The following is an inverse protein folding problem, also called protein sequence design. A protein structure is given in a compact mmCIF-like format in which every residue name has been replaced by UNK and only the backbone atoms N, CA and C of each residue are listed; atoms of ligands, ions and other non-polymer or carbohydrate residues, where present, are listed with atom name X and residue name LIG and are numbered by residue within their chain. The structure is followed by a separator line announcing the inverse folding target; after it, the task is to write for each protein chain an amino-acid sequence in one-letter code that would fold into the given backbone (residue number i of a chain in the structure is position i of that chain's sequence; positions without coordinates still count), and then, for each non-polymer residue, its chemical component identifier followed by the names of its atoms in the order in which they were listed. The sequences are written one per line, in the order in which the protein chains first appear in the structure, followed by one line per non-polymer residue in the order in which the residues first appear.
data_IF_317978283781
#
_entry.id   IF_317978283781
#
_cell.length_a   1.000
_cell.length_b   1.000
_cell.length_c   1.000
_cell.angle_alpha   90.00
_cell.angle_beta   90.00
_cell.angle_gamma   90.00
#
_symmetry.space_group_name_H-M   'P 1'
#
loop_
_entity.id
_entity.type
_entity.pdbx_description
1 polymer ?
#
# COMPACT_ATOMS: atom_id res chain seq x y z
N UNK A 1 55.31 -33.36 -46.72
CA UNK A 1 54.19 -33.60 -46.44
C UNK A 1 54.08 -34.28 -45.13
N UNK A 2 54.20 -35.68 -44.85
CA UNK A 2 54.13 -36.20 -43.62
C UNK A 2 54.59 -35.45 -42.16
N UNK A 3 55.37 -34.88 -42.25
CA UNK A 3 56.05 -33.85 -40.99
C UNK A 3 54.87 -33.20 -40.85
N UNK A 4 54.02 -32.54 -41.50
CA UNK A 4 53.00 -31.07 -41.61
C UNK A 4 51.92 -31.84 -41.28
N UNK A 5 51.56 -33.18 -41.68
CA UNK A 5 50.40 -34.29 -41.11
C UNK A 5 50.55 -34.85 -39.61
N UNK A 6 52.00 -35.29 -39.02
CA UNK A 6 52.03 -35.38 -37.77
C UNK A 6 51.78 -33.51 -36.93
N UNK A 7 52.20 -32.96 -37.47
CA UNK A 7 52.10 -31.59 -36.20
C UNK A 7 50.72 -31.23 -36.83
N UNK A 8 49.55 -31.23 -37.50
CA UNK A 8 48.34 -30.96 -37.69
C UNK A 8 47.48 -32.51 -36.39
N UNK A 9 47.98 -33.10 -36.66
CA UNK A 9 47.38 -34.44 -35.68
C UNK A 9 47.97 -34.19 -34.02
N UNK A 10 49.03 -33.63 -33.86
CA UNK A 10 48.78 -33.21 -32.79
C UNK A 10 48.37 -31.97 -31.82
N UNK A 11 48.50 -30.90 -33.14
CA UNK A 11 47.96 -29.62 -32.38
C UNK A 11 46.00 -30.21 -32.71
N UNK A 12 45.29 -30.70 -33.66
CA UNK A 12 43.66 -31.55 -33.04
C UNK A 12 43.89 -32.49 -31.95
N UNK A 13 45.01 -33.59 -31.61
CA UNK A 13 44.68 -33.94 -30.33
C UNK A 13 44.90 -33.35 -29.03
N UNK A 14 45.49 -32.17 -29.16
CA UNK A 14 45.42 -31.02 -28.07
C UNK A 14 44.54 -30.20 -27.88
N UNK A 15 43.92 -29.70 -28.94
CA UNK A 15 42.79 -28.95 -29.07
C UNK A 15 41.17 -30.21 -28.42
N UNK A 16 41.22 -31.11 -28.98
CA UNK A 16 40.03 -32.34 -28.96
C UNK A 16 40.57 -32.09 -27.14
N UNK A 17 41.16 -32.74 -26.47
CA UNK A 17 41.68 -32.98 -24.93
C UNK A 17 41.48 -31.42 -24.44
N UNK A 18 41.77 -30.28 -24.69
CA UNK A 18 40.99 -29.27 -24.26
C UNK A 18 39.53 -29.30 -24.32
N UNK A 19 39.09 -29.57 -25.30
CA UNK A 19 37.29 -29.51 -25.68
C UNK A 19 36.66 -30.21 -24.19
N UNK A 20 37.70 -31.60 -24.11
CA UNK A 20 36.81 -32.90 -23.10
C UNK A 20 36.96 -32.35 -22.10
N UNK A 21 37.80 -31.53 -21.68
CA UNK A 21 38.16 -30.82 -20.16
C UNK A 21 37.08 -30.01 -20.34
N UNK A 22 36.32 -28.82 -21.06
CA UNK A 22 35.77 -28.25 -20.91
C UNK A 22 34.42 -28.72 -20.51
N UNK A 23 34.08 -29.48 -21.69
CA UNK A 23 32.66 -30.43 -21.43
C UNK A 23 32.45 -30.59 -20.16
N UNK A 24 33.30 -31.55 -19.52
CA UNK A 24 33.90 -32.05 -18.20
C UNK A 24 33.57 -30.97 -17.54
N UNK A 25 33.96 -30.05 -17.17
CA UNK A 25 33.87 -28.95 -16.27
C UNK A 25 32.30 -28.59 -16.51
N UNK A 26 32.16 -28.23 -17.67
CA UNK A 26 29.98 -27.69 -17.72
C UNK A 26 29.37 -29.07 -17.02
N UNK A 27 30.02 -29.97 -17.13
CA UNK A 27 29.05 -31.34 -16.77
C UNK A 27 28.79 -31.52 -14.83
N UNK A 28 30.59 -31.24 -14.38
CA UNK A 28 30.30 -30.88 -13.06
C UNK A 28 29.60 -29.83 -12.88
N UNK A 29 29.85 -29.14 -13.03
CA UNK A 29 28.80 -27.51 -12.59
C UNK A 29 27.23 -27.88 -12.88
N UNK A 30 27.00 -28.32 -14.09
CA UNK A 30 25.61 -28.97 -13.87
C UNK A 30 24.95 -29.97 -12.42
N UNK A 31 25.63 -30.92 -12.88
CA UNK A 31 25.86 -31.73 -11.74
C UNK A 31 25.96 -31.18 -9.95
N UNK A 32 26.86 -30.21 -10.05
CA UNK A 32 26.91 -29.32 -8.86
C UNK A 32 25.25 -28.67 -8.62
N UNK A 33 25.28 -27.92 -9.77
CA UNK A 33 23.93 -27.12 -9.12
C UNK A 33 22.54 -27.74 -9.07
N UNK A 34 22.87 -29.57 -9.40
CA UNK A 34 21.17 -30.68 -9.40
C UNK A 34 21.86 -31.00 -7.42
N UNK A 35 23.02 -30.81 -7.07
CA UNK A 35 23.32 -31.51 -5.55
C UNK A 35 23.12 -30.29 -4.80
N UNK A 36 23.58 -29.37 -4.96
CA UNK A 36 23.60 -27.99 -4.51
C UNK A 36 22.69 -27.15 -5.51
N UNK A 37 21.60 -27.22 -5.05
CA UNK A 37 20.89 -26.01 -5.61
C UNK A 37 21.43 -24.90 -5.06
N UNK A 38 22.25 -23.73 -5.76
CA UNK A 38 22.58 -22.59 -5.36
C UNK A 38 20.84 -22.06 -4.63
N UNK A 39 20.52 -22.27 -3.45
CA UNK A 39 19.40 -21.65 -3.02
C UNK A 39 19.07 -20.63 -3.39
N UNK A 40 18.13 -20.79 -5.11
CA UNK A 40 17.60 -19.42 -5.21
C UNK A 40 17.41 -18.60 -4.70
N UNK A 41 18.19 -17.53 -4.38
CA UNK A 41 18.05 -16.33 -3.22
C UNK A 41 16.56 -16.15 -2.84
N UNK A 42 16.61 -16.60 -1.82
CA UNK A 42 15.11 -17.07 -1.34
C UNK A 42 14.95 -15.69 -0.73
N UNK A 43 14.48 -14.92 -1.57
CA UNK A 43 14.40 -13.32 -1.28
C UNK A 43 14.18 -13.05 0.52
N UNK A 44 15.36 -13.23 0.76
CA UNK A 44 15.13 -13.07 1.69
C UNK A 44 14.56 -11.90 2.10
N UNK A 45 13.22 -12.16 3.19
CA UNK A 45 12.16 -11.78 2.98
C UNK A 45 12.78 -10.61 4.10
N UNK A 46 12.74 -9.27 3.46
CA UNK A 46 13.87 -8.12 3.83
C UNK A 46 12.19 -7.40 4.40
N UNK A 47 12.28 -8.03 5.80
CA UNK A 47 10.68 -7.43 7.29
C UNK A 47 10.88 -5.95 6.74
N UNK A 48 10.45 -5.24 5.95
CA UNK A 48 10.35 -3.90 5.90
C UNK A 48 9.32 -3.52 7.38
N UNK A 49 10.38 -2.88 7.91
CA UNK A 49 9.70 -1.70 8.99
C UNK A 49 9.23 -0.28 7.99
N UNK A 50 8.09 0.36 8.58
CA UNK A 50 7.07 1.37 8.25
C UNK A 50 6.66 1.70 9.58
N UNK A 51 7.62 2.82 10.41
CA UNK A 51 7.28 3.54 11.59
C UNK A 51 6.16 4.99 10.56
N UNK A 52 4.75 4.10 10.91
CA UNK A 52 4.02 5.44 10.88
C UNK A 52 4.14 6.48 11.96
N UNK A 53 4.31 7.70 11.89
CA UNK A 53 4.02 8.82 12.94
C UNK A 53 2.99 9.48 12.43
N UNK A 54 1.46 9.47 13.25
CA UNK A 54 0.81 9.79 13.40
C UNK A 54 1.13 11.30 13.30
N UNK A 55 1.18 12.48 12.52
CA UNK A 55 1.85 13.47 12.36
C UNK A 55 0.11 14.74 12.10
N UNK A 56 -1.04 13.58 12.54
CA UNK A 56 -2.22 14.45 12.74
C UNK A 56 -2.42 14.59 13.89
N UNK A 57 -3.21 15.06 14.54
CA UNK A 57 -4.75 15.33 15.20
C UNK A 57 -6.11 14.98 14.90
N UNK A 58 -6.80 15.27 14.93
CA UNK A 58 -8.06 15.45 14.61
C UNK A 58 -7.54 17.01 15.37
N UNK A 59 -6.94 18.13 14.19
CA UNK A 59 -7.24 19.17 14.17
C UNK A 59 -8.90 18.98 13.60
N UNK A 60 -9.34 18.88 14.85
CA UNK A 60 -11.18 19.10 14.96
C UNK A 60 -10.96 20.97 14.68
N UNK A 61 -10.84 21.38 13.62
CA UNK A 61 -12.08 22.44 13.33
C UNK A 61 -12.78 22.13 14.18
N UNK A 62 -13.12 22.83 15.84
CA UNK A 62 -14.56 23.28 16.50
C UNK A 62 -15.45 22.73 15.84
N UNK A 63 -15.63 21.63 16.28
CA UNK A 63 -17.60 21.08 15.88
C UNK A 63 -18.54 22.74 15.58
N UNK A 64 -18.99 22.34 14.50
CA UNK A 64 -19.43 23.57 13.93
C UNK A 64 -19.15 24.72 14.02
N UNK A 65 -17.91 25.30 14.37
CA UNK A 65 -17.06 26.91 14.19
C UNK A 65 -17.21 27.18 12.14
N UNK A 66 -17.94 27.23 11.88
CA UNK A 66 -18.61 28.11 10.39
C UNK A 66 -17.15 27.84 9.13
N UNK A 67 -17.49 27.02 8.72
CA UNK A 67 -16.92 26.70 7.27
C UNK A 67 -16.67 28.30 6.44
N UNK A 68 -16.04 28.74 6.43
CA UNK A 68 -16.20 30.37 6.00
C UNK A 68 -17.35 30.84 5.18
N UNK A 69 -18.26 31.21 5.03
CA UNK A 69 -19.39 31.27 4.04
C UNK A 69 -18.81 31.27 2.46
N UNK A 70 -17.93 31.71 2.09
CA UNK A 70 -16.93 31.46 1.28
C UNK A 70 -15.76 30.93 0.93
N UNK A 71 -16.26 29.67 0.75
CA UNK A 71 -15.50 28.43 0.36
C UNK A 71 -14.80 28.65 -0.82
N UNK A 72 -13.21 28.55 -1.00
CA UNK A 72 -13.06 29.10 -2.13
C UNK A 72 -12.96 27.69 -3.12
N UNK A 73 -13.48 27.74 -4.09
CA UNK A 73 -13.69 26.46 -4.78
C UNK A 73 -12.74 26.51 -6.37
N UNK A 74 -12.31 25.29 -6.28
CA UNK A 74 -11.05 25.45 -7.29
C UNK A 74 -11.54 24.49 -8.33
N UNK A 75 -10.66 24.58 -10.12
CA UNK A 75 -11.13 23.65 -10.95
C UNK A 75 -10.93 22.04 -10.42
N UNK A 76 -9.90 21.55 -9.94
CA UNK A 76 -9.12 20.76 -9.42
C UNK A 76 -8.84 20.51 -8.24
N UNK A 77 -9.11 19.15 -7.65
CA UNK A 77 -8.59 18.47 -6.27
C UNK A 77 -7.24 18.88 -5.69
N UNK A 78 -6.47 18.77 -7.08
CA UNK A 78 -4.73 18.80 -6.65
C UNK A 78 -4.79 20.66 -6.60
N UNK A 79 -5.71 21.43 -7.03
CA UNK A 79 -5.51 22.71 -6.43
C UNK A 79 -6.06 22.68 -5.70
N UNK A 80 -7.14 22.21 -4.96
CA UNK A 80 -7.96 22.47 -3.87
C UNK A 80 -7.08 22.38 -2.86
N UNK A 81 -6.54 21.41 -2.33
CA UNK A 81 -5.25 20.54 -1.90
C UNK A 81 -4.76 21.61 -1.38
N UNK A 82 -3.90 22.45 -2.29
CA UNK A 82 -2.43 23.21 -2.58
C UNK A 82 -2.66 24.30 -1.75
N UNK A 83 -4.00 25.15 -2.06
CA UNK A 83 -4.58 26.36 -1.89
C UNK A 83 -5.21 25.93 -0.36
N UNK A 84 -5.71 24.74 0.59
CA UNK A 84 -6.01 25.11 1.57
C UNK A 84 -5.98 26.12 2.75
N UNK A 85 -6.27 26.42 3.47
CA UNK A 85 -6.02 27.59 4.70
C UNK A 85 -5.38 26.19 5.61
N UNK A 86 -6.31 25.19 6.11
CA UNK A 86 -6.69 24.58 7.32
C UNK A 86 -5.06 24.24 7.57
N UNK A 87 -4.82 23.66 8.76
CA UNK A 87 -3.97 23.07 9.42
C UNK A 87 -1.99 23.33 9.10
N UNK A 88 -2.43 24.88 9.60
CA UNK A 88 -0.79 25.27 8.82
C UNK A 88 0.16 24.62 9.58
N UNK A 89 0.49 23.81 10.12
CA UNK A 89 1.38 23.27 11.17
C UNK A 89 2.22 21.98 10.41
N UNK A 90 1.55 20.85 10.04
CA UNK A 90 1.95 19.37 9.89
C UNK A 90 1.52 19.08 8.47
N UNK A 91 2.43 18.37 7.92
CA UNK A 91 1.77 17.86 6.04
C UNK A 91 2.06 18.55 5.33
N UNK A 92 2.31 19.88 5.61
CA UNK A 92 2.06 20.86 4.95
C UNK A 92 3.57 20.84 3.76
N UNK A 93 4.37 19.63 3.51
CA UNK A 93 5.20 19.89 2.40
C UNK A 93 4.83 18.94 1.33
N UNK A 94 3.95 18.04 2.14
CA UNK A 94 3.19 16.79 0.95
C UNK A 94 2.49 17.96 0.47
N UNK A 95 1.45 18.31 0.54
CA UNK A 95 -0.06 18.48 -0.09
C UNK A 95 0.58 19.80 -1.46
N UNK A 96 2.39 19.38 -1.65
CA UNK A 96 2.37 20.25 -2.92
C UNK A 96 2.08 18.79 -4.15
N UNK A 97 2.05 17.96 -4.01
CA UNK A 97 1.65 17.06 -5.20
C UNK A 97 1.07 15.89 -4.39
N UNK A 98 -0.45 15.60 -5.72
CA UNK A 98 -0.83 13.80 -5.25
C UNK A 98 0.41 13.05 -5.94
N UNK A 99 0.82 12.09 -5.71
CA UNK A 99 1.90 11.18 -6.42
C UNK A 99 1.11 10.13 -7.17
N UNK A 100 0.49 9.52 -5.87
CA UNK A 100 -0.37 8.25 -6.04
C UNK A 100 -1.84 8.20 -5.66
N UNK A 101 -2.84 8.26 -6.22
CA UNK A 101 -4.47 7.95 -5.50
C UNK A 101 -4.44 6.89 -5.34
N UNK A 102 -4.42 6.03 -4.36
CA UNK A 102 -4.75 5.07 -3.50
C UNK A 102 -6.41 4.53 -3.97
N UNK A 103 -6.75 5.54 -3.69
CA UNK A 103 -8.68 5.27 -3.77
C UNK A 103 -9.44 6.40 -3.49
N UNK A 104 -10.75 6.72 -4.28
CA UNK A 104 -11.72 8.00 -4.42
C UNK A 104 -13.30 7.00 -4.05
N UNK A 105 -13.61 7.92 -3.44
CA UNK A 105 -15.03 7.61 -2.35
C UNK A 105 -16.15 8.96 -3.42
N UNK A 106 -16.69 8.91 -4.11
CA UNK A 106 -17.51 10.24 -4.77
C UNK A 106 -19.45 9.84 -4.35
N UNK A 107 -19.83 11.23 -4.07
CA UNK A 107 -21.26 11.34 -4.15
C UNK A 107 -21.28 12.80 -5.14
N UNK A 108 -22.61 13.37 -5.32
CA UNK A 108 -22.86 14.30 -5.74
C UNK A 108 -22.13 15.90 -5.10
N UNK A 109 -22.10 15.64 -3.74
CA UNK A 109 -21.58 16.93 -2.73
C UNK A 109 -20.31 16.64 -2.52
N UNK A 110 -19.89 15.69 -2.31
CA UNK A 110 -18.69 15.92 -1.89
C UNK A 110 -17.67 14.09 -2.36
N UNK A 111 -16.27 14.25 -2.16
CA UNK A 111 -15.24 13.60 -2.71
C UNK A 111 -14.16 13.04 -1.58
N UNK A 112 -13.63 11.98 -1.43
CA UNK A 112 -13.07 11.67 -0.34
C UNK A 112 -11.94 10.95 -0.80
N UNK A 113 -10.71 11.23 -0.98
CA UNK A 113 -9.69 10.60 -1.34
C UNK A 113 -8.41 10.36 -0.61
N UNK A 114 -8.04 8.91 -0.79
CA UNK A 114 -6.93 8.24 -0.43
C UNK A 114 -5.28 8.11 -1.29
N UNK A 115 -4.22 9.27 -0.82
CA UNK A 115 -3.39 9.40 -1.51
C UNK A 115 -2.12 9.45 -0.94
N UNK A 116 -1.16 8.97 -1.89
CA UNK A 116 0.18 9.35 -1.01
C UNK A 116 1.19 10.38 -1.70
N UNK A 117 2.00 10.58 -1.07
CA UNK A 117 2.90 12.36 -1.75
C UNK A 117 4.40 11.53 -0.91
N UNK A 118 5.34 11.46 -1.86
CA UNK A 118 6.63 11.16 -1.75
C UNK A 118 7.66 12.18 -1.17
N UNK A 119 8.14 12.04 -0.52
CA UNK A 119 9.86 12.65 0.06
C UNK A 119 11.05 12.08 0.24
N UNK A 120 11.76 12.01 -1.37
CA UNK A 120 12.78 10.85 -1.78
C UNK A 120 12.34 9.98 -1.40
N UNK A 121 13.07 8.88 -1.20
CA UNK A 121 13.12 7.32 -1.55
C UNK A 121 12.58 7.03 0.45
N UNK A 122 12.80 7.93 1.42
CA UNK A 122 12.63 7.41 2.79
C UNK A 122 11.32 7.56 3.39
N UNK A 123 10.71 8.64 2.51
CA UNK A 123 9.65 9.09 3.37
C UNK A 123 8.24 9.28 2.55
N UNK A 124 7.18 8.92 2.79
CA UNK A 124 6.02 8.80 2.00
C UNK A 124 4.79 9.10 3.07
N UNK A 125 4.57 10.36 3.19
CA UNK A 125 2.88 10.88 3.81
C UNK A 125 1.84 9.90 2.88
N UNK A 126 0.29 9.44 3.40
CA UNK A 126 -0.46 8.86 3.18
C UNK A 126 -1.63 9.76 3.76
N UNK A 127 -2.47 10.45 3.21
CA UNK A 127 -3.37 11.14 3.62
C UNK A 127 -4.83 10.59 2.93
N UNK A 128 -5.88 11.43 3.66
CA UNK A 128 -6.92 10.68 3.70
C UNK A 128 -7.97 12.61 3.21
N UNK A 129 -8.47 13.06 2.32
CA UNK A 129 -8.52 14.67 2.22
C UNK A 129 -10.09 14.44 1.75
N UNK A 130 -11.34 15.07 2.04
CA UNK A 130 -12.45 15.38 1.75
C UNK A 130 -12.77 16.57 1.28
N UNK A 131 -13.40 16.41 0.16
CA UNK A 131 -13.47 18.01 -0.47
C UNK A 131 -15.20 18.03 -0.70
N UNK A 132 -15.52 19.23 -0.63
CA UNK A 132 -16.70 19.59 -0.79
C UNK A 132 -16.42 19.58 -2.23
N UNK A 133 -17.70 18.88 -3.45
CA UNK A 133 -17.63 19.15 -4.76
C UNK A 133 -19.13 19.93 -5.45
N UNK A 134 -19.31 20.67 -6.26
CA UNK A 134 -20.28 21.40 -6.65
C UNK A 134 -19.98 21.72 -8.17
N UNK A 135 -21.13 21.97 -8.51
CA UNK A 135 -21.50 22.07 -10.36
C UNK A 135 -21.55 23.59 -10.52
N UNK A 136 -20.51 24.59 -10.87
CA UNK A 136 -20.49 25.80 -11.44
C UNK A 136 -20.17 25.63 -13.07
N UNK A 137 -21.21 26.60 -13.66
CA UNK A 137 -21.26 26.19 -15.16
C UNK A 137 -21.08 24.82 -15.66
N UNK A 138 -21.80 23.73 -14.72
CA UNK A 138 -22.09 22.82 -15.76
C UNK A 138 -20.40 22.32 -15.56
N UNK A 139 -19.42 22.58 -14.69
CA UNK A 139 -17.92 22.04 -14.30
C UNK A 139 -17.78 21.54 -13.02
N UNK A 140 -17.51 20.44 -12.62
CA UNK A 140 -17.34 20.26 -11.10
C UNK A 140 -16.26 21.39 -10.75
N UNK A 141 -16.45 21.67 -9.40
CA UNK A 141 -15.91 22.29 -8.80
C UNK A 141 -15.35 21.87 -7.32
N UNK A 142 -14.20 22.08 -6.37
CA UNK A 142 -13.64 21.85 -5.35
C UNK A 142 -13.32 22.48 -4.13
N UNK A 143 -13.92 22.61 -3.19
CA UNK A 143 -13.16 22.73 -2.39
C UNK A 143 -13.03 22.25 -0.94
N UNK A 144 -12.05 22.49 -0.40
CA UNK A 144 -11.44 21.77 0.88
C UNK A 144 -12.05 21.67 1.81
N UNK A 145 -12.01 20.61 2.90
CA UNK A 145 -12.71 20.38 3.99
C UNK A 145 -11.59 20.64 5.11
N UNK A 146 -11.15 18.84 4.92
CA UNK A 146 -10.76 18.12 6.24
C UNK A 146 -9.45 16.95 5.51
N UNK A 147 -8.45 16.84 6.11
CA UNK A 147 -7.57 15.96 5.98
C UNK A 147 -6.67 15.64 7.12
N UNK A 148 -6.72 13.95 6.73
CA UNK A 148 -5.57 13.30 8.18
C UNK A 148 -4.47 12.61 7.39
N UNK A 149 -3.47 13.05 7.36
CA UNK A 149 -1.69 13.07 7.00
C UNK A 149 -1.33 11.79 7.95
N UNK A 150 -0.60 10.53 7.27
CA UNK A 150 -0.21 10.24 7.96
C UNK A 150 1.71 9.70 7.47
N UNK A 151 2.32 10.27 8.18
CA UNK A 151 3.71 10.44 7.50
C UNK A 151 4.30 9.22 7.74
N UNK A 152 4.87 8.13 7.05
CA UNK A 152 5.49 6.86 7.27
C UNK A 152 7.06 7.23 6.78
N UNK A 153 7.92 6.70 7.72
CA UNK A 153 9.37 6.48 7.12
C UNK A 153 9.44 5.06 7.30
N UNK A 154 10.65 4.95 6.33
CA UNK A 154 11.31 3.73 6.39
C UNK A 154 12.46 3.77 6.92
N UNK A 155 12.18 2.42 7.87
CA UNK A 155 13.85 1.90 9.05
C UNK A 155 14.10 0.93 8.61
N UNK A 156 15.21 0.82 9.56
CA UNK A 156 15.92 -0.49 9.03
C UNK A 156 16.21 -1.27 10.61
N UNK A 157 14.94 -1.69 11.22
CA UNK A 157 15.55 -2.76 12.15
C UNK A 157 13.85 -3.83 12.37
N UNK A 158 14.26 -5.06 13.13
CA UNK A 158 13.47 -6.27 12.91
C UNK A 158 12.18 -6.69 14.18
N UNK A 159 11.39 -5.67 13.48
CA UNK A 159 10.30 -6.23 14.30
C UNK A 159 8.77 -6.62 12.76
N UNK A 160 8.81 -8.15 13.52
CA UNK A 160 7.68 -8.97 12.51
C UNK A 160 5.90 -8.21 12.45
N UNK A 161 5.33 -7.83 11.06
CA UNK A 161 4.21 -6.88 11.00
C UNK A 161 3.14 -8.42 11.32
N UNK A 162 3.96 -9.85 11.13
CA UNK A 162 2.95 -10.75 11.18
C UNK A 162 2.55 -10.99 12.27
N UNK A 163 2.82 -10.42 13.72
CA UNK A 163 2.08 -10.64 15.16
C UNK A 163 1.88 -9.42 15.35
N UNK A 164 1.13 -8.75 14.59
CA UNK A 164 0.05 -7.50 14.92
C UNK A 164 -1.24 -8.01 14.26
N UNK A 165 -2.48 -7.75 14.55
CA UNK A 165 -3.84 -8.15 14.30
C UNK A 165 -4.22 -6.69 13.49
N UNK A 166 -3.77 -6.27 11.79
CA UNK A 166 -3.94 -5.28 11.55
C UNK A 166 -5.42 -4.85 11.31
N UNK A 167 -6.23 -5.89 10.92
CA UNK A 167 -7.37 -5.87 10.49
C UNK A 167 -8.69 -5.17 11.61
N UNK A 168 -8.09 -6.33 12.50
CA UNK A 168 -8.94 -6.19 13.77
C UNK A 168 -8.09 -4.73 14.70
N UNK A 169 -7.15 -4.03 14.24
CA UNK A 169 -7.02 -2.84 14.75
C UNK A 169 -7.49 -1.82 13.74
N UNK A 170 -7.70 -1.99 12.41
CA UNK A 170 -8.40 -1.09 11.45
C UNK A 170 -9.71 -0.52 11.41
N UNK A 171 -10.41 -2.17 12.01
CA UNK A 171 -11.78 -2.38 12.47
C UNK A 171 -11.81 -1.65 13.49
N UNK A 172 -11.34 -1.89 15.03
CA UNK A 172 -11.40 -0.88 15.79
C UNK A 172 -11.33 0.90 15.83
N UNK A 173 -10.10 1.30 15.29
CA UNK A 173 -10.12 2.30 15.00
C UNK A 173 -10.89 3.08 13.47
N UNK A 174 -11.55 2.46 12.92
CA UNK A 174 -12.29 2.84 11.78
C UNK A 174 -13.56 3.56 12.67
N UNK A 175 -14.10 2.77 13.39
CA UNK A 175 -15.30 3.75 14.54
C UNK A 175 -14.93 4.96 14.91
N UNK A 176 -13.66 5.31 14.90
CA UNK A 176 -13.31 6.87 15.83
C UNK A 176 -13.02 7.77 14.61
N UNK A 177 -12.52 7.58 13.98
CA UNK A 177 -12.34 8.65 12.67
C UNK A 177 -12.72 8.62 11.46
N UNK A 178 -12.98 7.18 10.78
CA UNK A 178 -13.62 7.22 9.41
C UNK A 178 -14.59 7.30 9.36
N UNK A 179 -15.39 7.60 10.06
CA UNK A 179 -16.81 7.87 10.08
C UNK A 179 -16.82 9.79 9.22
N UNK A 180 -16.17 10.42 10.12
CA UNK A 180 -16.96 11.65 9.48
C UNK A 180 -15.63 11.90 7.95
N UNK A 181 -14.32 11.26 7.79
CA UNK A 181 -13.70 11.19 6.66
C UNK A 181 -15.01 10.52 5.30
N UNK A 182 -15.89 9.80 5.55
CA UNK A 182 -16.95 9.33 5.04
C UNK A 182 -17.22 10.06 3.62
N UNK A 183 -17.49 10.07 2.81
CA UNK A 183 -18.30 10.23 1.64
C UNK A 183 -20.06 10.20 1.34
N UNK A 184 -20.18 9.39 2.28
CA UNK A 184 -21.13 8.58 1.81
C UNK A 184 -22.44 9.07 3.41
N UNK A 185 -23.52 9.28 3.88
CA UNK A 185 -24.65 9.53 4.84
C UNK A 185 -23.89 8.61 5.98
N UNK A 186 -24.21 9.88 7.33
CA UNK A 186 -23.75 9.06 8.47
C UNK A 186 -24.30 7.81 8.33
N UNK A 187 -25.48 7.46 7.95
CA UNK A 187 -26.41 6.18 8.34
C UNK A 187 -25.74 4.71 7.88
N UNK A 188 -24.43 5.10 6.66
CA UNK A 188 -23.81 3.92 6.13
C UNK A 188 -22.48 4.03 6.83
N UNK A 189 -22.23 2.80 7.57
CA UNK A 189 -20.56 2.77 8.38
C UNK A 189 -19.73 2.74 7.03
N UNK A 190 -19.03 3.34 7.25
CA UNK A 190 -17.61 3.22 6.26
C UNK A 190 -16.15 2.34 7.18
N UNK A 191 -15.82 1.63 6.64
CA UNK A 191 -14.99 0.81 7.11
C UNK A 191 -13.48 0.57 6.16
N UNK A 192 -12.55 0.69 6.32
CA UNK A 192 -11.23 0.60 5.63
C UNK A 192 -10.27 0.10 6.85
N UNK A 193 -9.23 -0.47 5.74
CA UNK A 193 -8.06 -0.39 6.55
C UNK A 193 -6.61 -0.85 5.54
N UNK A 194 -6.20 -1.36 6.19
CA UNK A 194 -4.43 -1.47 5.25
C UNK A 194 -3.73 -2.97 5.57
N UNK A 195 -3.52 -3.79 4.44
CA UNK A 195 -2.58 -4.67 4.98
C UNK A 195 -1.35 -4.65 3.61
N UNK A 196 -0.36 -5.09 4.31
CA UNK A 196 1.09 -5.65 4.07
C UNK A 196 0.76 -6.94 3.40
N UNK A 197 1.53 -6.90 2.31
CA UNK A 197 1.22 -8.70 1.63
C UNK A 197 1.74 -9.65 2.52
N UNK A 198 3.19 -9.38 3.03
CA UNK A 198 3.99 -10.21 3.98
C UNK A 198 3.58 -9.86 5.37
N UNK A 199 2.76 -9.48 6.30
CA UNK A 199 1.55 -9.28 7.10
C UNK A 199 0.87 -10.52 7.26
N UNK A 200 0.47 -11.14 6.11
CA UNK A 200 -0.40 -12.16 6.15
C UNK A 200 0.25 -13.53 6.57
N UNK A 201 -0.63 -14.18 7.04
CA UNK A 201 0.04 -16.24 7.50
C UNK A 201 -0.09 -16.43 6.33
N UNK A 202 0.48 -17.80 6.03
CA UNK A 202 0.74 -18.17 4.96
C UNK A 202 -0.59 -18.97 4.59
N UNK A 203 -1.74 -18.78 4.84
CA UNK A 203 -3.23 -19.45 4.58
C UNK A 203 -4.02 -18.32 4.79
N UNK A 204 -3.65 -17.50 5.08
CA UNK A 204 -4.21 -16.10 5.09
C UNK A 204 -4.32 -15.59 3.85
N UNK A 205 -5.35 -14.72 3.36
CA UNK A 205 -5.87 -14.14 2.24
C UNK A 205 -6.14 -12.50 2.14
N UNK A 206 -6.02 -11.63 1.85
CA UNK A 206 -6.74 -10.50 1.92
C UNK A 206 -8.06 -10.68 0.85
N UNK A 207 -7.67 -11.08 -0.31
CA UNK A 207 -8.99 -11.41 -0.81
C UNK A 207 -9.90 -12.23 -0.22
N UNK A 208 -10.06 -12.71 0.34
CA UNK A 208 -10.93 -13.78 1.55
C UNK A 208 -11.42 -13.35 2.75
N UNK A 209 -10.84 -11.72 3.07
CA UNK A 209 -11.31 -10.74 3.93
C UNK A 209 -13.01 -10.96 3.81
N UNK A 210 -13.86 -11.28 5.05
CA UNK A 210 -15.18 -11.29 5.30
C UNK A 210 -14.94 -10.42 6.97
N UNK A 211 -16.12 -9.47 7.11
CA UNK A 211 -16.27 -8.84 8.19
C UNK A 211 -17.65 -9.66 8.71
N UNK A 212 -18.36 -10.33 9.54
CA UNK A 212 -19.49 -10.39 9.32
C UNK A 212 -20.33 -11.08 8.58
N UNK A 213 -19.04 -11.93 7.88
CA UNK A 213 -19.75 -12.30 6.52
C UNK A 213 -19.72 -11.43 5.36
N UNK A 214 -19.61 -10.30 5.28
CA UNK A 214 -19.72 -9.97 4.22
C UNK A 214 -18.13 -9.45 3.56
N UNK A 215 -18.19 -9.37 2.40
CA UNK A 215 -17.06 -9.25 1.77
C UNK A 215 -16.57 -7.64 1.33
N UNK A 216 -15.87 -7.08 1.40
CA UNK A 216 -14.83 -5.98 0.96
C UNK A 216 -15.51 -5.39 -0.18
N UNK A 217 -15.83 -3.92 -0.29
CA UNK A 217 -16.29 -3.54 -1.95
C UNK A 217 -15.55 -3.37 -2.64
N UNK A 218 -14.62 -3.27 -2.56
CA UNK A 218 -12.78 -3.58 -2.83
C UNK A 218 -11.89 -3.20 -1.88
N UNK A 219 -10.75 -3.79 -2.92
CA UNK A 219 -9.42 -3.88 -2.57
C UNK A 219 -8.41 -3.03 -3.52
N UNK A 220 -7.73 -2.43 -2.69
CA UNK A 220 -6.68 -1.89 -3.94
C UNK A 220 -5.33 -2.40 -3.63
N UNK A 221 -4.51 -3.15 -4.57
CA UNK A 221 -3.26 -2.99 -4.36
C UNK A 221 -2.41 -1.98 -4.76
N UNK A 222 -1.67 -0.95 -3.82
CA UNK A 222 -0.45 -0.12 -3.86
C UNK A 222 0.88 -0.38 -3.59
N UNK A 223 2.03 0.07 -3.68
CA UNK A 223 3.39 0.24 -2.69
C UNK A 223 3.43 0.86 -1.64
N UNK A 224 4.19 0.69 -0.89
CA UNK A 224 4.68 2.03 0.13
C UNK A 224 6.45 0.72 0.26
N UNK A 225 7.52 1.97 0.11
CA UNK A 225 8.64 1.73 -0.34
C UNK A 225 9.10 0.51 -1.08
N UNK A 226 8.36 -0.06 -2.29
CA UNK A 226 8.78 -1.04 -3.14
C UNK A 226 8.00 -2.25 -2.44
N UNK A 227 7.07 -2.42 -1.48
CA UNK A 227 6.69 -3.09 -1.12
C UNK A 227 5.02 -3.26 -1.16
N UNK A 228 3.94 -4.70 -1.26
CA UNK A 228 2.87 -4.80 -1.66
C UNK A 228 2.08 -4.64 -0.31
N UNK A 229 1.24 -2.99 -0.81
CA UNK A 229 -0.37 -3.48 0.56
C UNK A 229 -1.19 -3.61 -0.44
N UNK A 230 -2.36 -3.73 0.71
CA UNK A 230 -3.56 -3.82 0.12
C UNK A 230 -4.31 -2.92 0.88
N UNK A 231 -5.34 -2.07 0.21
CA UNK A 231 -6.15 -0.97 0.87
C UNK A 231 -7.73 -2.08 0.67
N UNK A 232 -8.03 -2.15 2.02
CA UNK A 232 -9.51 -2.67 1.80
C UNK A 232 -10.82 -1.60 2.44
N UNK A 233 -12.16 -1.96 1.77
CA UNK A 233 -12.97 -1.11 2.40
C UNK A 233 -14.62 -1.81 2.32
N UNK A 234 -15.48 -0.76 2.83
CA UNK A 234 -16.75 -0.92 3.12
C UNK A 234 -17.08 0.31 2.53
N UNK A 235 -18.03 0.60 1.88
CA UNK A 235 -18.79 1.70 1.93
C UNK A 235 -19.46 1.43 2.79
N UNK A 236 -20.36 0.56 2.80
CA UNK A 236 -21.81 0.14 4.10
C UNK A 236 -21.67 -0.71 4.87
N UNK A 237 -20.66 -1.42 5.58
CA UNK A 237 -20.70 -2.29 6.47
C UNK A 237 -22.13 -2.50 7.34
N UNK A 238 -22.33 -3.81 7.03
CA UNK A 238 -24.03 -4.22 7.80
C UNK A 238 -23.71 -4.94 8.94
N UNK A 239 -22.94 -4.25 10.02
CA UNK A 239 -22.92 -4.10 11.35
C UNK A 239 -23.20 -3.37 12.31
N UNK A 240 -23.67 -3.55 13.20
CA UNK A 240 -24.14 -2.51 14.79
C UNK A 240 -22.93 -2.51 15.71
N UNK A 241 -22.74 -4.15 15.72
CA UNK A 241 -21.44 -3.85 16.30
C UNK A 241 -20.39 -3.11 16.69
N UNK A 242 -19.59 -2.57 17.78
CA UNK A 242 -18.52 -1.74 17.49
C UNK A 242 -17.15 -2.76 17.34
N UNK A 243 -16.15 -2.43 16.47
CA UNK A 243 -15.07 -2.45 15.43
C UNK A 243 -14.50 -3.62 16.65
N UNK A 244 -14.24 -3.39 18.01
CA UNK A 244 -13.60 -4.48 18.96
C UNK A 244 -14.33 -5.42 18.96
N UNK A 245 -15.72 -5.60 18.72
CA UNK A 245 -16.67 -6.77 18.74
C UNK A 245 -17.36 -7.37 17.65
N UNK A 246 -16.40 -6.97 16.54
CA UNK A 246 -16.25 -7.69 14.75
C UNK A 246 -15.75 -8.90 14.71
N UNK A 247 -16.42 -9.70 13.92
CA UNK A 247 -15.74 -11.20 13.72
C UNK A 247 -15.28 -10.82 11.97
N UNK A 248 -14.07 -11.01 11.95
CA UNK A 248 -13.49 -11.36 10.71
C UNK A 248 -12.64 -12.37 10.14
N UNK A 249 -12.69 -12.41 8.36
CA UNK A 249 -11.93 -14.14 8.67
C UNK A 249 -11.18 -13.33 7.54
N UNK A 250 -9.94 -14.32 7.56
CA UNK A 250 -9.07 -13.96 6.10
C UNK A 250 -9.08 -14.89 5.68
N UNK A 251 -9.92 -16.27 5.83
CA UNK A 251 -9.71 -17.72 5.17
C UNK A 251 -8.78 -18.08 5.51
N UNK A 252 -7.85 -18.09 6.31
CA UNK A 252 -7.26 -19.25 7.16
C UNK A 252 -8.44 -20.31 7.85
N UNK A 253 -8.25 -21.26 8.02
CA UNK A 253 -8.81 -21.83 8.63
C UNK A 253 -9.27 -21.83 10.03
N UNK A 254 -11.03 -21.80 9.79
CA UNK A 254 -11.12 -22.13 11.51
C UNK A 254 -10.59 -22.69 12.27
N UNK A 255 -9.93 -22.88 13.28
CA UNK A 255 -9.21 -23.70 14.32
C UNK A 255 -10.84 -24.00 15.53
N UNK A 256 -12.01 -25.22 14.75
CA UNK A 256 -12.67 -26.04 15.49
C UNK A 256 -11.32 -26.31 16.56
#
# INVERSE_FOLDING_TARGET
MKKLLNVIKKIICVFGGIILLLVIQISISSILYLINPTEEDTEEKKELEVEAVYTGGPDSIDTEEELPEDKIFYATVQEAIQNSMIGRNQGEEYRKNIDHVIATFENNSYITMLYQSHKGTDEICRDWVKLKKEKVEGKDRYAFIETYPVTMFRKSRTTKYSEYDMVGHDLWTGDYYMQDLSAYSKEKRFASGDVMKYGLRENESINKLTVEGQKPDGIVEYKNFGEVWYFWYYTDLKSRKKGTELNYTLGGKDNE
#
